data_IF_740454033317
#
_entry.id   IF_740454033317
#
_cell.length_a   1.000
_cell.length_b   1.000
_cell.length_c   1.000
_cell.angle_alpha   90.00
_cell.angle_beta   90.00
_cell.angle_gamma   90.00
#
_symmetry.space_group_name_H-M   'P 1'
#
loop_
_entity.id
_entity.type
_entity.pdbx_description
1 polymer ?
#
# COMPACT_ATOMS: atom_id res chain seq x y z
N UNK A 1 8.53 5.58 22.02
CA UNK A 1 8.07 4.26 21.34
C UNK A 1 8.14 4.68 19.89
N UNK A 2 8.85 3.79 18.77
CA UNK A 2 8.45 4.72 17.34
C UNK A 2 7.54 4.09 16.53
N UNK A 3 7.04 4.59 15.77
CA UNK A 3 6.22 4.03 14.98
C UNK A 3 6.16 2.71 13.91
N UNK A 4 7.45 2.53 13.30
CA UNK A 4 8.03 0.77 13.41
C UNK A 4 7.90 -0.02 14.27
N UNK A 5 8.07 0.08 15.38
CA UNK A 5 8.29 -1.09 16.24
C UNK A 5 6.51 -1.17 17.01
N UNK A 6 5.51 0.11 16.89
CA UNK A 6 3.92 -0.23 16.39
C UNK A 6 3.41 -0.59 15.36
N UNK A 7 3.86 -0.42 14.48
CA UNK A 7 3.73 -1.47 13.08
C UNK A 7 3.73 -3.00 13.42
N UNK A 8 5.04 -3.77 13.93
CA UNK A 8 5.20 -4.87 14.33
C UNK A 8 4.55 -5.08 15.30
N UNK A 9 4.01 -4.62 16.03
CA UNK A 9 2.96 -4.89 17.11
C UNK A 9 1.48 -4.99 16.57
N UNK A 10 1.25 -4.08 15.70
CA UNK A 10 -0.32 -4.24 14.94
C UNK A 10 0.08 -5.00 13.74
N UNK A 11 0.72 -6.01 13.64
CA UNK A 11 0.93 -7.33 12.42
C UNK A 11 0.55 -8.36 13.66
N UNK A 12 0.63 -7.90 15.17
CA UNK A 12 0.05 -9.25 16.04
C UNK A 12 -1.00 -9.26 16.23
N UNK A 13 -1.96 -8.07 15.78
CA UNK A 13 -3.45 -7.38 16.08
C UNK A 13 -3.97 -8.18 14.85
N UNK A 14 -4.66 -9.94 14.81
CA UNK A 14 -5.54 -10.21 13.73
C UNK A 14 -6.65 -9.73 14.10
N UNK A 15 -6.89 -9.03 13.24
CA UNK A 15 -8.37 -8.88 12.74
C UNK A 15 -9.21 -7.34 12.19
N UNK A 16 -7.93 -6.88 11.19
CA UNK A 16 -8.47 -5.78 10.46
C UNK A 16 -9.50 -6.07 9.51
N UNK A 17 -10.67 -5.66 9.74
CA UNK A 17 -12.33 -6.49 9.37
C UNK A 17 -11.91 -5.23 8.04
N UNK A 18 -11.66 -5.58 6.93
CA UNK A 18 -11.53 -4.72 6.03
C UNK A 18 -13.17 -5.13 5.23
N UNK A 19 -14.23 -4.12 5.54
CA UNK A 19 -15.26 -3.97 5.47
C UNK A 19 -15.43 -3.68 3.64
N UNK A 20 -15.72 -5.11 3.02
CA UNK A 20 -15.76 -5.12 1.74
C UNK A 20 -17.52 -5.20 1.36
N UNK A 21 -16.76 -3.72 0.51
CA UNK A 21 -18.76 -3.43 -0.40
C UNK A 21 -18.31 -4.34 -1.46
N UNK A 22 -19.92 -4.78 -1.93
CA UNK A 22 -20.50 -5.74 -2.56
C UNK A 22 -19.67 -6.06 -4.16
N UNK A 23 -19.18 -7.45 -4.02
CA UNK A 23 -18.70 -8.09 -5.63
C UNK A 23 -20.32 -8.10 -6.27
N UNK A 24 -19.90 -7.04 -7.23
CA UNK A 24 -20.94 -7.16 -8.42
C UNK A 24 -19.64 -7.53 -9.77
N UNK A 25 -20.74 -8.37 -9.81
CA UNK A 25 -20.04 -9.34 -11.11
C UNK A 25 -20.29 -8.96 -12.81
N UNK A 26 -19.55 -8.20 -13.18
CA UNK A 26 -18.70 -7.95 -14.84
C UNK A 26 -18.06 -6.70 -14.68
N UNK A 27 -17.13 -6.56 -14.15
CA UNK A 27 -15.97 -5.32 -14.33
C UNK A 27 -14.79 -5.73 -14.80
N UNK A 28 -14.19 -5.48 -16.44
CA UNK A 28 -12.99 -5.65 -16.59
C UNK A 28 -12.08 -5.27 -15.54
N UNK A 29 -11.70 -6.06 -15.00
CA UNK A 29 -10.63 -5.96 -14.08
C UNK A 29 -9.44 -4.68 -14.62
N UNK A 30 -9.74 -3.67 -13.35
CA UNK A 30 -9.38 -2.31 -14.40
C UNK A 30 -7.72 -2.29 -14.31
N UNK A 31 -6.61 -1.70 -15.05
CA UNK A 31 -5.51 -1.94 -15.20
C UNK A 31 -4.84 -1.85 -14.10
N UNK A 32 -3.38 -2.02 -13.53
CA UNK A 32 -2.72 -1.28 -12.61
C UNK A 32 -2.21 -0.32 -12.08
N UNK A 33 -3.43 0.61 -11.01
CA UNK A 33 -3.31 1.86 -11.13
C UNK A 33 -3.28 2.12 -9.28
N UNK A 34 -2.91 3.41 -8.98
CA UNK A 34 -3.20 4.10 -7.40
C UNK A 34 -5.01 4.28 -7.18
N UNK A 35 -4.97 3.62 -5.87
CA UNK A 35 -6.65 3.77 -5.30
C UNK A 35 -6.22 4.46 -4.30
N UNK A 36 -7.45 5.04 -3.72
CA UNK A 36 -7.45 6.16 -2.86
C UNK A 36 -7.74 5.27 -1.54
N UNK A 37 -6.55 6.01 -0.44
CA UNK A 37 -6.90 4.86 0.90
C UNK A 37 -6.58 6.02 1.83
N UNK A 38 -7.57 6.42 2.86
CA UNK A 38 -7.26 7.26 3.91
C UNK A 38 -7.19 6.69 5.49
N UNK A 39 -6.02 6.37 5.95
CA UNK A 39 -5.34 5.60 6.95
C UNK A 39 -5.53 6.55 8.27
N UNK A 40 -6.56 6.51 9.26
CA UNK A 40 -7.25 7.12 10.48
C UNK A 40 -6.01 6.39 11.45
N UNK A 41 -5.62 7.05 12.14
CA UNK A 41 -4.19 6.83 13.38
C UNK A 41 -5.34 6.24 14.50
N UNK A 42 -6.58 6.71 14.89
CA UNK A 42 -7.57 6.78 15.33
C UNK A 42 -7.94 4.58 15.45
N UNK A 43 -8.05 4.67 14.35
CA UNK A 43 -8.66 3.67 14.05
C UNK A 43 -7.98 2.45 14.25
N UNK A 44 -6.84 2.73 14.31
CA UNK A 44 -5.53 1.80 14.72
C UNK A 44 -5.36 1.94 16.05
N UNK A 45 -5.96 2.81 17.10
CA UNK A 45 -5.61 2.79 17.92
C UNK A 45 -4.89 3.71 18.33
N UNK A 46 -3.85 4.96 18.06
CA UNK A 46 -2.82 5.34 17.67
C UNK A 46 -2.65 6.42 18.28
N UNK A 47 -4.14 6.72 18.57
CA UNK A 47 -4.82 8.57 19.18
C UNK A 47 -3.74 8.92 20.58
N UNK A 48 -3.23 7.62 21.19
CA UNK A 48 -2.73 7.89 22.62
C UNK A 48 -1.54 8.63 22.63
N UNK A 49 -0.77 8.29 21.74
CA UNK A 49 0.48 8.93 21.21
C UNK A 49 0.78 9.44 20.64
N UNK A 50 0.24 9.60 19.20
CA UNK A 50 -0.24 10.44 18.27
C UNK A 50 -0.76 11.70 18.63
N UNK A 51 -0.27 12.56 18.32
CA UNK A 51 -0.64 13.91 18.51
C UNK A 51 -1.24 14.80 17.28
N UNK A 52 -0.49 14.49 16.41
CA UNK A 52 -0.83 15.36 15.00
C UNK A 52 0.37 14.38 13.42
N UNK A 53 -0.89 14.18 12.33
CA UNK A 53 -2.16 14.63 12.13
C UNK A 53 -2.78 13.58 13.00
N UNK A 54 -4.57 13.68 12.38
CA UNK A 54 -5.18 12.17 13.06
C UNK A 54 -5.17 11.05 12.04
N UNK A 55 -4.73 11.37 10.86
CA UNK A 55 -4.90 10.29 10.21
C UNK A 55 -4.19 11.24 8.44
N UNK A 56 -4.03 10.03 7.51
CA UNK A 56 -3.26 10.62 6.24
C UNK A 56 -3.64 10.20 5.43
N UNK A 57 -4.21 10.18 4.10
CA UNK A 57 -4.25 9.62 2.50
C UNK A 57 -2.79 8.56 2.57
N UNK A 58 -2.52 7.74 2.66
CA UNK A 58 -2.05 6.44 2.25
C UNK A 58 -2.04 5.97 0.68
N UNK A 59 -3.25 5.85 -0.06
CA UNK A 59 -3.31 5.28 -1.12
C UNK A 59 -2.90 3.89 -1.14
N UNK A 60 -3.05 3.17 -2.36
CA UNK A 60 -2.62 1.68 -2.29
C UNK A 60 -2.91 1.45 -3.74
N UNK A 61 -1.85 0.10 -4.19
CA UNK A 61 -2.24 -0.17 -5.69
C UNK A 61 -3.02 -1.43 -5.67
N UNK A 62 -3.37 -1.44 -6.85
CA UNK A 62 -4.55 -2.65 -7.08
C UNK A 62 -5.01 -2.38 -8.72
N UNK A 63 -5.46 -3.88 -9.19
CA UNK A 63 -5.48 -3.99 -10.76
C UNK A 63 -4.83 -4.82 -11.24
N UNK A 64 -4.63 -4.66 -12.90
CA UNK A 64 -4.12 -6.49 -13.35
C UNK A 64 -3.11 -5.84 -14.09
N UNK A 65 -2.23 -6.83 -14.17
CA UNK A 65 -0.62 -6.37 -14.88
C UNK A 65 -0.80 -7.65 -16.15
N UNK A 66 -1.57 -7.17 -17.08
CA UNK A 66 -2.04 -8.04 -18.64
C UNK A 66 -1.44 -7.25 -19.42
N UNK A 67 -0.81 -8.78 -20.10
CA UNK A 67 -0.82 -7.84 -21.66
C UNK A 67 -1.42 -7.48 -22.90
N UNK A 68 -1.24 -6.20 -23.41
CA UNK A 68 0.44 -5.24 -23.12
C UNK A 68 0.31 -4.54 -22.14
N UNK A 69 1.71 -4.85 -21.32
CA UNK A 69 2.14 -3.94 -20.30
C UNK A 69 2.49 -2.81 -20.89
N UNK A 70 1.97 -1.76 -20.78
CA UNK A 70 1.52 -0.55 -21.54
C UNK A 70 3.31 0.73 -21.07
N UNK A 71 3.71 1.20 -21.31
CA UNK A 71 4.92 1.68 -21.11
C UNK A 71 4.33 2.92 -19.31
N UNK A 72 3.26 2.66 -19.59
CA UNK A 72 2.34 3.65 -18.34
C UNK A 72 2.30 3.01 -17.06
N UNK A 73 2.12 2.15 -17.29
CA UNK A 73 2.06 0.74 -15.78
C UNK A 73 3.81 0.58 -15.65
N UNK A 74 4.66 1.60 -15.53
CA UNK A 74 5.90 1.69 -15.06
C UNK A 74 6.56 -0.22 -14.63
N UNK A 75 6.41 -0.38 -15.64
CA UNK A 75 6.97 -2.34 -15.82
C UNK A 75 8.41 -2.94 -16.29
N UNK A 76 9.55 -3.50 -15.49
CA UNK A 76 10.02 -4.04 -15.18
C UNK A 76 10.14 -4.77 -16.43
N UNK A 77 11.45 -4.93 -17.40
CA UNK A 77 11.83 -6.06 -18.26
C UNK A 77 11.41 -7.42 -17.55
N UNK A 78 11.80 -7.56 -16.36
CA UNK A 78 11.12 -9.23 -15.54
C UNK A 78 9.62 -9.24 -15.86
N UNK A 79 9.10 -8.02 -15.36
CA UNK A 79 7.50 -8.20 -15.36
C UNK A 79 6.93 -8.39 -16.63
N UNK A 80 7.53 -7.87 -17.63
CA UNK A 80 7.17 -8.24 -19.02
C UNK A 80 7.14 -9.26 -19.22
N UNK A 81 8.99 -10.28 -19.50
CA UNK A 81 8.90 -11.46 -19.53
C UNK A 81 8.27 -12.29 -18.63
N UNK A 82 7.42 -12.38 -17.26
CA UNK A 82 6.82 -12.88 -16.41
C UNK A 82 5.39 -12.95 -16.97
N UNK A 83 5.04 -11.74 -17.62
CA UNK A 83 3.38 -11.86 -18.25
C UNK A 83 3.57 -12.77 -19.17
N UNK A 84 4.71 -12.69 -20.36
CA UNK A 84 4.65 -14.03 -21.65
C UNK A 84 4.74 -14.85 -21.03
N UNK A 85 5.57 -15.55 -19.92
CA UNK A 85 5.32 -16.76 -19.49
C UNK A 85 4.39 -17.28 -19.22
N UNK A 86 4.23 -16.51 -18.51
CA UNK A 86 2.06 -16.75 -17.82
C UNK A 86 1.31 -17.00 -18.91
N UNK A 87 1.73 -16.42 -20.13
CA UNK A 87 0.61 -16.19 -21.28
C UNK A 87 0.70 -17.87 -21.99
N UNK A 88 1.71 -18.58 -21.38
CA UNK A 88 2.05 -19.78 -21.89
C UNK A 88 1.82 -20.93 -20.90
N UNK A 89 2.06 -20.66 -19.47
CA UNK A 89 2.49 -21.63 -18.31
C UNK A 89 1.56 -20.99 -17.21
N UNK A 90 0.24 -20.70 -17.19
CA UNK A 90 -0.44 -20.02 -16.40
C UNK A 90 -0.89 -20.35 -14.46
N UNK A 91 -0.81 -21.64 -15.33
CA UNK A 91 -0.65 -22.87 -13.92
C UNK A 91 0.52 -23.19 -12.95
N UNK A 92 2.08 -22.27 -13.57
CA UNK A 92 3.40 -22.56 -13.18
C UNK A 92 4.17 -21.19 -12.51
N UNK A 93 3.32 -20.17 -13.91
CA UNK A 93 4.17 -18.79 -14.11
C UNK A 93 2.87 -17.94 -13.21
N UNK A 94 2.97 -17.15 -11.84
CA UNK A 94 1.77 -16.02 -11.75
C UNK A 94 1.96 -14.58 -12.80
N UNK A 95 0.58 -13.77 -12.87
CA UNK A 95 1.00 -13.25 -13.31
C UNK A 95 1.69 -11.79 -12.47
N UNK A 96 2.54 -11.04 -12.70
CA UNK A 96 3.27 -10.05 -12.10
C UNK A 96 2.23 -9.03 -10.88
N UNK A 97 2.71 -8.44 -9.67
CA UNK A 97 1.80 -8.06 -9.05
C UNK A 97 1.90 -6.69 -9.29
N UNK A 98 0.75 -5.33 -9.01
CA UNK A 98 0.58 -4.41 -9.04
C UNK A 98 1.44 -3.52 -7.59
N UNK A 99 1.96 -3.02 -7.82
CA UNK A 99 3.14 -2.59 -6.63
C UNK A 99 3.23 -0.91 -6.51
N UNK A 100 3.55 -0.52 -5.13
CA UNK A 100 4.12 1.34 -5.38
C UNK A 100 5.47 1.10 -5.84
N UNK A 101 5.91 2.08 -6.91
CA UNK A 101 7.12 2.33 -7.55
C UNK A 101 7.57 3.77 -7.12
N UNK A 102 7.07 4.47 -6.49
CA UNK A 102 7.49 5.39 -5.67
C UNK A 102 6.53 6.04 -4.55
N UNK A 103 7.13 6.28 -3.60
CA UNK A 103 6.33 6.28 -2.11
C UNK A 103 6.70 7.59 -1.16
N UNK A 104 6.28 8.48 -0.66
CA UNK A 104 6.48 9.78 -0.31
C UNK A 104 6.35 9.67 1.04
N UNK A 105 6.98 10.36 1.77
CA UNK A 105 6.95 10.87 3.48
C UNK A 105 6.37 11.25 4.21
N UNK A 106 5.85 10.84 5.23
CA UNK A 106 4.94 12.03 6.28
C UNK A 106 5.48 12.59 7.41
N UNK A 107 5.16 13.80 8.18
CA UNK A 107 5.39 14.10 8.88
C UNK A 107 4.52 14.02 10.20
N UNK A 108 5.14 13.11 11.69
CA UNK A 108 4.35 12.32 12.71
C UNK A 108 4.64 13.49 13.88
N UNK A 109 3.66 14.12 14.37
CA UNK A 109 4.11 14.89 15.84
C UNK A 109 3.58 13.62 17.09
N UNK A 110 4.43 13.31 18.01
CA UNK A 110 3.95 12.37 18.86
C UNK A 110 4.96 12.63 20.21
N UNK A 111 4.01 11.50 21.10
CA UNK A 111 4.85 11.51 22.70
C UNK A 111 5.56 10.83 22.74
N UNK A 112 7.25 10.75 23.07
CA UNK A 112 7.96 9.29 23.31
C UNK A 112 7.64 9.09 24.75
N UNK A 113 8.43 7.66 25.03
CA UNK A 113 8.48 6.73 26.06
C UNK A 113 8.04 8.36 28.11
N UNK A 114 9.50 9.33 27.43
CA UNK A 114 9.50 9.84 28.51
C UNK A 114 8.15 11.53 28.77
N UNK A 115 7.45 11.39 27.38
CA UNK A 115 6.36 12.34 27.57
C UNK A 115 6.61 13.15 26.78
N UNK A 116 8.15 13.68 26.14
CA UNK A 116 8.48 14.49 25.17
C UNK A 116 7.24 14.78 24.08
N UNK A 117 7.33 15.96 23.73
CA UNK A 117 6.86 16.14 21.82
C UNK A 117 7.81 15.68 20.93
N UNK A 118 8.04 14.95 20.22
CA UNK A 118 8.77 14.76 19.07
C UNK A 118 8.10 14.37 17.70
N UNK A 119 8.90 15.63 16.63
CA UNK A 119 8.49 15.82 15.71
C UNK A 119 9.26 15.00 14.80
N UNK A 120 9.14 13.66 14.09
CA UNK A 120 9.50 12.53 12.86
C UNK A 120 9.05 12.44 12.07
N UNK A 121 10.25 12.38 10.61
CA UNK A 121 9.67 12.05 9.51
C UNK A 121 9.82 10.65 9.03
N UNK A 122 8.56 9.98 8.90
CA UNK A 122 8.89 8.58 8.29
C UNK A 122 8.48 8.49 6.45
N UNK A 123 9.77 7.65 6.33
CA UNK A 123 9.79 7.71 4.42
C UNK A 123 8.75 6.31 4.25
N UNK A 124 8.48 6.52 3.25
CA UNK A 124 7.61 5.21 2.63
C UNK A 124 6.52 5.23 2.92
N UNK A 125 5.47 6.02 3.53
CA UNK A 125 4.42 5.87 4.05
C UNK A 125 3.19 6.25 2.93
N UNK A 126 3.18 7.20 1.66
CA UNK A 126 2.18 7.53 1.12
C UNK A 126 2.66 6.85 -0.68
N UNK A 127 1.45 6.13 -1.25
CA UNK A 127 2.11 5.64 -2.30
C UNK A 127 1.55 7.10 -3.46
N UNK A 128 2.93 6.87 -4.03
CA UNK A 128 2.87 8.19 -5.32
C UNK A 128 2.43 7.32 -6.78
N UNK A 129 3.21 6.04 -7.57
CA UNK A 129 2.59 5.59 -8.56
C UNK A 129 3.10 4.62 -8.07
N UNK A 130 1.88 3.54 -9.06
CA UNK A 130 2.04 2.01 -8.78
C UNK A 130 2.60 1.54 -10.18
N UNK A 131 3.33 0.19 -10.68
CA UNK A 131 3.44 -0.25 -11.41
C UNK A 131 3.45 -1.68 -11.60
N UNK A 132 3.58 -2.30 -12.59
CA UNK A 132 4.10 -3.76 -12.12
C UNK A 132 5.13 -4.22 -12.08
N UNK A 133 5.18 -5.27 -11.14
CA UNK A 133 6.31 -5.59 -10.92
C UNK A 133 6.63 -7.48 -10.53
#
# INVERSE_FOLDING_TARGET
MTLERKVEEAIGVSEVELVGDDYNTSEQKQACKKHELYVSFRDLGWQDWIIAPEGYAAFYCDGECSFPLNAHMNATNHAIVQTLVHLMFPDHVPKPCCAPTKLNAISVLYFDDSSNVILKKYRNMVVRSCGCH
#
